data_IF_791994085115
#
_entry.id   IF_791994085115
#
_cell.length_a   1.000
_cell.length_b   1.000
_cell.length_c   1.000
_cell.angle_alpha   90.00
_cell.angle_beta   90.00
_cell.angle_gamma   90.00
#
_symmetry.space_group_name_H-M   'P 1'
#
loop_
_entity.id
_entity.type
_entity.pdbx_description
1 polymer ?
#
# COMPACT_ATOMS: atom_id res chain seq x y z
N UNK A 1 -76.55 -14.87 9.07
CA UNK A 1 -76.23 -13.52 8.26
C UNK A 1 -74.98 -13.08 9.18
N UNK A 2 -73.91 -13.05 8.03
CA UNK A 2 -72.70 -12.43 7.65
C UNK A 2 -71.76 -12.69 9.00
N UNK A 3 -70.50 -13.51 8.54
CA UNK A 3 -69.21 -12.98 7.95
C UNK A 3 -68.32 -12.61 9.09
N UNK A 4 -67.16 -13.18 10.05
CA UNK A 4 -65.87 -13.42 9.29
C UNK A 4 -64.43 -13.96 9.63
N UNK A 5 -63.99 -14.38 8.96
CA UNK A 5 -62.50 -14.16 8.69
C UNK A 5 -61.52 -14.08 10.76
N UNK A 6 -60.54 -15.68 11.02
CA UNK A 6 -59.74 -16.08 10.46
C UNK A 6 -57.96 -14.82 10.95
N UNK A 7 -57.56 -15.43 12.26
CA UNK A 7 -56.61 -14.47 12.84
C UNK A 7 -54.66 -15.91 12.73
N UNK A 8 -54.44 -15.53 11.73
CA UNK A 8 -53.29 -15.78 11.51
C UNK A 8 -52.19 -14.55 10.70
N UNK A 9 -51.47 -14.54 11.39
CA UNK A 9 -50.26 -13.50 10.73
C UNK A 9 -49.46 -12.07 12.07
N UNK A 10 -48.42 -13.00 13.00
CA UNK A 10 -47.72 -12.41 13.57
C UNK A 10 -46.34 -12.70 14.03
N UNK A 11 -45.93 -13.48 12.99
CA UNK A 11 -44.11 -13.68 12.87
C UNK A 11 -43.45 -13.74 12.23
N UNK A 12 -43.43 -13.01 10.66
CA UNK A 12 -42.62 -13.15 9.78
C UNK A 12 -41.92 -11.49 9.41
N UNK A 13 -41.54 -10.94 10.00
CA UNK A 13 -41.16 -9.63 9.99
C UNK A 13 -40.10 -9.24 10.61
N UNK A 14 -39.35 -9.77 11.25
CA UNK A 14 -37.85 -9.29 12.26
C UNK A 14 -36.78 -10.26 11.30
N UNK A 15 -37.15 -11.43 10.68
CA UNK A 15 -35.70 -12.21 10.24
C UNK A 15 -35.19 -11.20 8.61
N UNK A 16 -36.10 -10.58 7.72
CA UNK A 16 -35.49 -10.22 6.48
C UNK A 16 -34.51 -8.65 6.80
N UNK A 17 -34.39 -8.30 8.08
CA UNK A 17 -33.74 -6.95 8.20
C UNK A 17 -32.04 -7.11 8.08
N UNK A 18 -32.04 -8.90 8.96
CA UNK A 18 -30.76 -9.26 8.89
C UNK A 18 -30.03 -9.48 7.45
N UNK A 19 -30.70 -9.92 6.68
CA UNK A 19 -30.22 -10.77 5.39
C UNK A 19 -30.17 -9.61 4.57
N UNK A 20 -31.01 -8.34 4.50
CA UNK A 20 -30.47 -7.12 3.39
C UNK A 20 -29.23 -6.57 3.79
N UNK A 21 -28.46 -6.76 4.61
CA UNK A 21 -27.58 -6.35 5.35
C UNK A 21 -26.13 -6.84 4.42
N UNK A 22 -26.36 -8.33 4.33
CA UNK A 22 -25.24 -9.09 3.59
C UNK A 22 -25.49 -8.73 2.51
N UNK A 23 -26.54 -8.49 1.79
CA UNK A 23 -26.74 -8.36 0.18
C UNK A 23 -26.08 -7.27 -0.56
N UNK A 24 -25.44 -6.36 0.35
CA UNK A 24 -24.85 -5.36 -0.51
C UNK A 24 -23.09 -5.29 -0.62
N UNK A 25 -22.51 -7.04 -0.27
CA UNK A 25 -21.39 -6.53 -0.40
C UNK A 25 -21.45 -7.07 -2.02
N UNK A 26 -20.97 -6.23 -2.80
CA UNK A 26 -19.93 -6.66 -4.73
C UNK A 26 -18.72 -7.46 -3.84
N UNK A 27 -19.52 -8.67 -3.58
CA UNK A 27 -17.67 -9.34 -3.82
C UNK A 27 -17.63 -9.94 -5.33
N UNK A 28 -16.91 -9.08 -5.59
CA UNK A 28 -16.01 -9.17 -7.06
C UNK A 28 -14.89 -9.41 -7.06
N UNK A 29 -15.03 -10.98 -7.63
CA UNK A 29 -13.95 -11.97 -7.79
C UNK A 29 -12.67 -12.21 -6.10
N UNK A 30 -13.33 -12.20 -5.33
CA UNK A 30 -12.66 -12.45 -3.54
C UNK A 30 -12.06 -11.44 -3.61
N UNK A 31 -11.32 -9.95 -3.37
CA UNK A 31 -10.86 -8.86 -3.46
C UNK A 31 -12.02 -7.58 -2.72
N UNK A 32 -12.00 -7.68 -1.28
CA UNK A 32 -12.89 -6.41 -1.01
C UNK A 32 -11.90 -5.05 -0.90
N UNK A 33 -12.10 -4.11 -1.33
CA UNK A 33 -11.63 -2.82 -0.63
C UNK A 33 -12.16 -1.42 -0.01
N UNK A 34 -11.18 -1.21 0.51
CA UNK A 34 -12.19 -0.29 1.74
C UNK A 34 -11.67 1.10 1.63
N UNK A 35 -12.46 1.84 2.31
CA UNK A 35 -11.56 3.56 2.44
C UNK A 35 -10.64 3.98 0.54
N UNK A 36 -11.19 3.72 -0.16
CA UNK A 36 -10.08 4.18 -1.10
C UNK A 36 -10.52 5.88 -1.32
N UNK A 37 -9.22 6.50 -0.80
CA UNK A 37 -9.04 7.65 -0.54
C UNK A 37 -7.88 8.39 -1.64
N UNK A 38 -8.08 9.89 -2.32
CA UNK A 38 -7.51 9.95 -3.13
C UNK A 38 -6.83 11.66 -1.93
N UNK A 39 -5.73 12.26 -2.38
CA UNK A 39 -5.01 13.34 -2.31
C UNK A 39 -4.32 13.42 -3.50
N UNK A 40 -4.78 15.03 -4.49
CA UNK A 40 -4.34 15.20 -5.36
C UNK A 40 -3.66 16.79 -4.99
N UNK A 41 -2.98 17.39 -6.63
CA UNK A 41 -2.29 18.59 -6.16
C UNK A 41 -3.57 19.37 -6.52
N UNK A 42 -3.28 21.10 -6.31
CA UNK A 42 -4.57 21.76 -6.05
C UNK A 42 -4.11 22.60 -7.40
N UNK A 43 -3.01 22.25 -8.63
CA UNK A 43 -2.90 22.49 -9.63
C UNK A 43 -3.06 21.65 -10.97
N UNK A 44 -2.50 22.25 -12.03
CA UNK A 44 -3.04 21.44 -13.46
C UNK A 44 -2.14 21.55 -14.43
N UNK A 45 -1.53 20.65 -15.10
CA UNK A 45 -1.87 19.43 -15.23
C UNK A 45 -1.44 18.86 -13.49
N UNK A 46 -2.44 17.89 -12.68
CA UNK A 46 -2.24 17.11 -11.62
C UNK A 46 -1.86 16.05 -11.10
N UNK A 47 -1.34 16.16 -10.44
CA UNK A 47 -1.10 14.22 -10.05
C UNK A 47 -1.70 14.22 -8.50
N UNK A 48 -2.05 12.74 -8.61
CA UNK A 48 -2.40 12.64 -7.17
C UNK A 48 -2.25 11.15 -6.87
N UNK A 49 -2.35 10.75 -5.16
CA UNK A 49 -1.84 9.51 -4.49
C UNK A 49 -3.38 9.05 -4.30
N UNK A 50 -3.26 7.70 -4.53
CA UNK A 50 -4.48 7.16 -3.77
C UNK A 50 -4.42 6.00 -2.95
N UNK A 51 -4.56 5.78 -1.99
CA UNK A 51 -4.74 5.13 -0.40
C UNK A 51 -5.96 4.51 -0.09
N UNK A 52 -6.02 3.29 -0.20
CA UNK A 52 -6.92 2.29 0.64
C UNK A 52 -6.42 0.92 1.43
N UNK A 53 -7.25 0.09 1.64
CA UNK A 53 -6.99 -1.41 2.09
C UNK A 53 -7.47 -2.37 1.56
N UNK A 54 -6.97 -3.36 0.98
CA UNK A 54 -7.35 -4.80 -0.07
C UNK A 54 -7.10 -5.88 1.16
N UNK A 55 -8.18 -6.37 0.86
CA UNK A 55 -8.51 -7.56 1.92
C UNK A 55 -9.09 -8.91 1.33
N UNK A 56 -8.29 -9.91 0.91
CA UNK A 56 -8.27 -10.79 0.01
C UNK A 56 -9.25 -11.93 1.07
N UNK A 57 -10.44 -12.68 0.14
CA UNK A 57 -11.35 -13.42 1.28
C UNK A 57 -11.29 -14.44 1.02
N UNK A 58 -9.92 -14.90 0.03
CA UNK A 58 -9.68 -16.50 -0.57
C UNK A 58 -8.82 -16.72 0.29
N UNK A 59 -8.66 -18.39 -0.03
CA UNK A 59 -7.63 -19.37 0.48
C UNK A 59 -6.00 -18.95 -0.60
N UNK A 60 -6.22 -18.57 -1.75
CA UNK A 60 -5.04 -18.43 -2.18
C UNK A 60 -5.00 -16.47 -2.53
N UNK A 61 -3.46 -16.30 -2.91
CA UNK A 61 -3.19 -14.99 -2.84
C UNK A 61 -3.60 -14.52 -4.20
N UNK A 62 -3.98 -13.24 -3.78
CA UNK A 62 -4.20 -12.55 -5.17
C UNK A 62 -2.98 -11.27 -5.68
N UNK A 63 -2.85 -10.72 -6.87
CA UNK A 63 -1.82 -9.65 -7.72
C UNK A 63 -2.92 -9.01 -7.82
N UNK A 64 -2.44 -7.30 -7.42
CA UNK A 64 -3.00 -6.05 -8.03
C UNK A 64 -1.69 -5.78 -8.83
N UNK A 65 -2.35 -5.70 -10.31
CA UNK A 65 -1.64 -5.76 -11.61
C UNK A 65 -1.54 -4.13 -12.17
N UNK A 66 -2.65 -3.49 -11.51
CA UNK A 66 -2.87 -2.07 -11.87
C UNK A 66 -3.54 -1.68 -11.66
N UNK A 67 -3.92 -0.17 -12.31
CA UNK A 67 -5.51 0.24 -12.26
C UNK A 67 -5.65 1.40 -13.18
N UNK A 68 -6.60 1.63 -13.74
CA UNK A 68 -6.86 2.45 -14.94
C UNK A 68 -8.22 3.63 -14.35
N UNK A 69 -8.13 5.00 -14.31
CA UNK A 69 -9.00 6.09 -14.67
C UNK A 69 -9.09 6.80 -15.96
N UNK A 70 -9.82 7.28 -16.42
CA UNK A 70 -10.22 8.22 -17.53
C UNK A 70 -9.69 9.73 -17.31
N UNK A 71 -9.69 9.88 -15.46
CA UNK A 71 -9.08 11.16 -14.95
C UNK A 71 -7.97 11.55 -15.05
N UNK A 72 -6.86 10.18 -15.72
CA UNK A 72 -5.11 10.96 -15.50
C UNK A 72 -4.74 10.02 -16.68
N UNK A 73 -3.61 10.68 -17.29
CA UNK A 73 -2.95 10.00 -18.47
C UNK A 73 -2.25 8.44 -18.27
N UNK A 74 -1.83 8.42 -16.90
CA UNK A 74 -1.14 7.40 -16.43
C UNK A 74 -1.71 6.73 -15.10
N UNK A 75 -2.09 5.56 -14.72
CA UNK A 75 -2.02 5.35 -13.40
C UNK A 75 -1.10 4.03 -13.16
N UNK A 76 0.23 3.96 -11.95
CA UNK A 76 1.25 3.82 -12.12
C UNK A 76 1.27 2.99 -10.64
N UNK A 77 1.88 1.83 -9.75
CA UNK A 77 2.71 1.90 -8.67
C UNK A 77 3.81 2.84 -8.18
N UNK A 78 3.29 3.14 -6.98
CA UNK A 78 4.44 4.25 -6.33
C UNK A 78 4.73 3.39 -4.57
N UNK A 79 5.98 3.87 -4.47
CA UNK A 79 6.46 2.92 -2.71
C UNK A 79 7.40 1.83 -2.76
N UNK A 80 7.61 1.69 -1.42
CA UNK A 80 9.11 0.19 -1.03
C UNK A 80 8.77 -1.05 -1.49
N UNK A 81 7.37 -1.51 -1.77
CA UNK A 81 5.93 -2.26 -1.83
C UNK A 81 5.69 -2.83 -2.79
N UNK A 82 6.40 -1.63 -3.34
CA UNK A 82 5.84 -2.47 -5.38
C UNK A 82 6.60 -3.54 -5.79
N UNK A 83 6.43 -4.79 -5.93
CA UNK A 83 6.94 -5.94 -6.64
C UNK A 83 7.09 -5.72 -7.91
N UNK A 84 8.49 -6.55 -8.27
CA UNK A 84 8.59 -6.62 -9.77
C UNK A 84 8.67 -7.52 -10.98
N UNK A 85 8.26 -8.50 -11.63
CA UNK A 85 8.21 -9.81 -12.03
C UNK A 85 9.84 -9.53 -12.97
N UNK A 86 9.92 -10.96 -13.82
CA UNK A 86 10.94 -11.09 -14.34
C UNK A 86 10.92 -10.25 -16.09
N UNK A 87 9.78 -9.52 -15.81
CA UNK A 87 9.79 -8.47 -17.27
C UNK A 87 10.25 -7.23 -16.63
N UNK A 88 9.88 -6.88 -15.10
CA UNK A 88 9.73 -5.56 -14.82
C UNK A 88 8.25 -4.84 -15.13
N UNK A 89 7.51 -5.92 -14.63
CA UNK A 89 6.22 -5.85 -14.52
C UNK A 89 5.77 -5.53 -13.17
N UNK A 90 5.18 -4.32 -13.15
CA UNK A 90 5.18 -3.80 -11.00
C UNK A 90 3.68 -4.57 -10.70
N UNK A 91 3.41 -5.03 -9.19
CA UNK A 91 2.54 -5.50 -8.88
C UNK A 91 2.66 -5.57 -7.26
N UNK A 92 1.35 -5.00 -6.33
CA UNK A 92 0.99 -5.74 -5.40
C UNK A 92 0.46 -6.60 -4.55
N UNK A 93 0.91 -7.67 -4.27
CA UNK A 93 0.37 -8.69 -3.15
C UNK A 93 -0.88 -8.54 -2.35
N UNK A 94 -1.79 -9.34 -2.76
CA UNK A 94 -2.91 -9.26 -1.52
C UNK A 94 -2.64 -10.73 -1.03
N UNK A 95 -2.45 -11.35 0.09
CA UNK A 95 -2.09 -12.21 0.48
C UNK A 95 -3.65 -13.41 1.27
N UNK A 96 -3.59 -14.32 1.15
CA UNK A 96 -5.04 -14.83 1.33
C UNK A 96 -5.51 -15.07 2.49
N UNK A 97 -6.32 -14.74 2.72
CA UNK A 97 -7.21 -14.13 3.70
C UNK A 97 -6.57 -12.97 4.71
N UNK A 98 -5.86 -12.22 3.85
CA UNK A 98 -5.33 -11.08 4.53
C UNK A 98 -5.65 -10.17 3.77
N UNK A 99 -4.46 -9.09 4.52
CA UNK A 99 -5.17 -7.70 3.90
C UNK A 99 -3.55 -6.97 3.40
N UNK A 100 -3.51 -6.21 2.38
CA UNK A 100 -2.74 -5.40 2.00
C UNK A 100 -2.89 -3.97 2.20
N UNK A 101 -2.39 -3.04 2.80
CA UNK A 101 -2.83 -1.57 2.96
C UNK A 101 -1.91 -0.83 1.63
N UNK A 102 -2.58 -0.12 0.44
CA UNK A 102 -2.00 0.89 0.07
C UNK A 102 -2.01 2.27 0.83
N UNK A 103 -0.42 2.84 1.15
CA UNK A 103 -0.38 4.09 1.72
C UNK A 103 0.76 4.93 1.36
N UNK A 104 0.71 6.11 2.52
CA UNK A 104 2.18 6.85 2.81
C UNK A 104 3.06 5.83 2.97
N UNK A 105 3.57 4.83 3.57
CA UNK A 105 4.54 4.00 3.88
C UNK A 105 5.09 2.68 3.38
N UNK A 106 3.72 2.31 2.15
CA UNK A 106 3.59 1.40 1.92
C UNK A 106 3.74 1.93 -0.09
N UNK A 107 3.24 0.21 -0.97
CA UNK A 107 2.82 0.87 -2.08
C UNK A 107 1.80 1.66 -2.42
N UNK A 108 1.08 2.61 -2.94
CA UNK A 108 0.11 3.37 -3.06
C UNK A 108 0.43 3.40 -4.82
N UNK A 109 -1.28 3.63 -5.69
CA UNK A 109 -1.37 4.23 -6.56
C UNK A 109 -0.88 5.58 -6.83
N UNK A 110 -0.17 6.06 -7.96
CA UNK A 110 0.29 7.00 -8.63
C UNK A 110 -0.72 7.85 -9.62
N UNK A 111 -1.79 8.48 -9.83
CA UNK A 111 -2.37 8.67 -10.87
C UNK A 111 -1.44 10.27 -11.59
N UNK A 112 -1.14 10.37 -12.64
CA UNK A 112 -0.35 11.32 -13.27
C UNK A 112 -1.25 12.00 -14.30
N UNK A 113 -0.84 13.34 -14.45
CA UNK A 113 -1.21 14.13 -15.63
C UNK A 113 -3.07 14.18 -15.66
N UNK A 114 -3.48 14.86 -14.35
CA UNK A 114 -4.98 15.14 -14.42
C UNK A 114 -4.91 16.70 -15.07
N UNK A 115 -5.90 16.86 -15.98
CA UNK A 115 -6.15 18.05 -16.31
C UNK A 115 -7.34 18.46 -15.83
N UNK A 116 -8.40 17.77 -15.64
CA UNK A 116 -9.35 18.37 -15.07
C UNK A 116 -9.75 18.88 -13.39
N UNK A 117 -10.10 19.80 -13.45
CA UNK A 117 -9.95 20.52 -11.53
C UNK A 117 -10.63 19.23 -11.01
N UNK A 118 -10.25 19.33 -9.99
CA UNK A 118 -10.98 18.30 -9.02
C UNK A 118 -11.06 19.09 -8.08
N UNK A 119 -12.53 18.47 -6.91
CA UNK A 119 -13.01 19.09 -5.91
C UNK A 119 -12.93 18.08 -4.59
N UNK A 120 -12.51 18.74 -3.04
CA UNK A 120 -12.75 17.89 -2.43
C UNK A 120 -14.12 17.14 -1.90
N UNK A 121 -14.49 15.90 -1.72
CA UNK A 121 -15.59 15.01 -1.48
C UNK A 121 -15.81 14.38 -3.16
N UNK A 122 -15.24 14.80 -4.57
CA UNK A 122 -15.49 14.44 -5.95
C UNK A 122 -15.41 12.64 -5.23
N UNK A 123 -16.16 12.00 -6.27
CA UNK A 123 -15.40 10.39 -6.22
C UNK A 123 -15.07 10.37 -7.86
N UNK A 124 -13.95 10.02 -7.67
CA UNK A 124 -13.05 9.85 -9.19
C UNK A 124 -13.04 8.07 -9.28
N UNK A 125 -13.67 7.45 -10.23
CA UNK A 125 -14.06 6.12 -10.92
C UNK A 125 -12.55 5.68 -11.08
N UNK A 126 -12.53 4.54 -10.84
CA UNK A 126 -11.08 3.50 -10.84
C UNK A 126 -11.79 2.66 -11.58
N UNK A 127 -10.70 1.72 -11.96
CA UNK A 127 -10.82 0.53 -11.68
C UNK A 127 -9.33 -0.53 -12.14
N UNK A 128 -9.46 -1.36 -10.95
CA UNK A 128 -8.31 -2.03 -10.36
C UNK A 128 -8.19 -3.16 -11.43
N UNK A 129 -7.27 -3.54 -11.24
CA UNK A 129 -7.09 -5.09 -12.52
C UNK A 129 -6.33 -6.07 -11.64
N UNK A 130 -6.99 -6.90 -11.01
CA UNK A 130 -6.40 -8.10 -9.88
C UNK A 130 -6.02 -9.32 -11.26
N UNK A 131 -5.04 -9.86 -10.85
CA UNK A 131 -4.69 -11.40 -11.78
C UNK A 131 -5.72 -12.60 -11.32
N UNK A 132 -6.73 -12.82 -10.39
CA UNK A 132 -7.41 -13.46 -10.20
C UNK A 132 -8.85 -12.83 -9.77
N UNK A 133 -9.25 -11.92 -9.46
CA UNK A 133 -10.47 -11.31 -9.02
C UNK A 133 -10.30 -10.46 -10.37
N UNK A 134 -10.12 -10.45 -11.04
CA UNK A 134 -10.25 -9.63 -12.72
C UNK A 134 -10.49 -8.49 -12.02
N UNK A 135 -11.15 -7.62 -12.89
CA UNK A 135 -11.25 -6.22 -13.25
C UNK A 135 -12.53 -5.48 -11.99
N UNK A 136 -12.12 -4.68 -10.71
CA UNK A 136 -12.85 -4.41 -9.42
C UNK A 136 -12.81 -2.48 -10.16
N UNK A 137 -14.15 -2.47 -9.90
CA UNK A 137 -14.51 -1.10 -10.02
C UNK A 137 -14.66 -0.37 -9.08
N UNK A 138 -13.97 0.82 -8.44
CA UNK A 138 -14.19 1.35 -7.23
C UNK A 138 -14.42 2.93 -7.16
N UNK A 139 -14.54 4.13 -6.30
CA UNK A 139 -14.92 5.10 -6.35
C UNK A 139 -13.66 5.60 -5.42
N UNK A 140 -12.88 6.67 -5.81
CA UNK A 140 -11.99 7.09 -4.77
C UNK A 140 -12.48 8.29 -4.64
N UNK A 141 -12.31 8.68 -3.03
CA UNK A 141 -13.11 10.02 -2.64
C UNK A 141 -11.78 11.00 -2.77
N UNK A 142 -11.74 12.15 -3.48
CA UNK A 142 -10.73 12.94 -3.13
C UNK A 142 -11.06 13.61 -1.71
N UNK A 143 -9.87 13.50 -0.75
CA UNK A 143 -10.06 14.10 0.49
C UNK A 143 -9.42 15.53 0.93
N UNK A 144 -8.21 15.93 -0.08
CA UNK A 144 -7.66 17.02 -0.22
C UNK A 144 -7.11 17.18 -1.37
N UNK A 145 -7.26 18.80 -1.92
CA UNK A 145 -5.97 19.53 -2.88
C UNK A 145 -4.92 19.79 -1.97
N UNK A 146 -3.82 19.61 -2.37
CA UNK A 146 -2.72 20.23 -1.65
C UNK A 146 -1.54 20.64 -2.75
N UNK A 147 -0.34 21.28 -2.10
CA UNK A 147 0.54 22.08 -3.36
C UNK A 147 1.49 20.77 -3.23
N UNK A 148 1.72 20.76 -4.66
CA UNK A 148 2.96 19.67 -5.29
C UNK A 148 3.80 18.86 -4.05
N UNK A 149 4.27 20.19 -3.25
CA UNK A 149 5.23 20.12 -2.53
C UNK A 149 4.55 18.94 -0.96
N UNK A 150 3.63 19.46 -0.74
CA UNK A 150 2.68 18.77 0.32
C UNK A 150 2.37 17.31 -0.04
N UNK A 151 2.22 16.77 -1.50
CA UNK A 151 1.90 15.86 -1.75
C UNK A 151 2.99 14.87 -1.96
N UNK A 152 4.34 15.34 -2.45
CA UNK A 152 5.30 14.75 -1.87
C UNK A 152 6.06 14.02 -0.50
N UNK A 153 5.64 14.92 0.94
CA UNK A 153 5.39 14.31 1.90
C UNK A 153 4.81 13.58 2.03
N UNK A 154 3.16 13.58 1.77
CA UNK A 154 2.14 12.47 1.88
C UNK A 154 2.43 11.43 1.41
N UNK A 155 3.36 10.89 0.27
CA UNK A 155 4.25 9.85 -0.19
C UNK A 155 5.02 9.70 0.70
N UNK A 156 5.05 10.25 2.01
CA UNK A 156 6.25 9.88 2.47
C UNK A 156 7.55 9.89 2.25
N UNK A 157 8.05 10.53 1.61
CA UNK A 157 9.19 10.60 0.90
C UNK A 157 9.79 11.77 1.53
N UNK A 158 11.10 11.84 1.75
CA UNK A 158 12.21 12.80 1.85
C UNK A 158 13.45 12.66 0.80
N UNK A 159 13.26 13.75 0.08
CA UNK A 159 14.64 13.79 -1.02
C UNK A 159 15.22 15.01 -0.58
N UNK A 160 16.58 14.80 -0.32
CA UNK A 160 17.78 15.17 0.54
C UNK A 160 18.02 16.61 -0.96
N UNK A 161 18.57 17.78 -0.29
CA UNK A 161 18.71 18.79 -1.18
C UNK A 161 20.47 18.57 -1.54
N UNK A 162 20.60 19.07 -2.45
CA UNK A 162 21.83 18.82 -3.03
C UNK A 162 23.31 18.95 -2.43
N UNK A 163 22.89 19.48 -1.10
CA UNK A 163 24.28 19.90 -0.48
C UNK A 163 23.93 18.34 1.23
N UNK A 164 22.79 17.87 0.66
CA UNK A 164 23.27 16.75 1.89
C UNK A 164 22.99 15.11 1.07
N UNK A 165 24.15 14.33 1.85
CA UNK A 165 24.53 13.06 1.26
C UNK A 165 22.71 12.20 0.74
N UNK A 166 22.85 11.71 -0.46
CA UNK A 166 21.82 10.58 -0.43
C UNK A 166 22.28 9.18 -0.08
N UNK A 167 22.12 8.61 0.96
CA UNK A 167 22.37 7.37 1.44
C UNK A 167 21.85 6.50 0.78
N UNK A 168 22.80 5.36 0.61
CA UNK A 168 22.81 4.06 -0.21
C UNK A 168 22.44 2.86 0.77
N UNK A 169 21.72 2.25 0.23
CA UNK A 169 21.71 0.68 0.32
C UNK A 169 21.58 -0.54 0.14
N UNK A 170 21.86 -1.53 0.72
CA UNK A 170 22.13 -3.13 -0.12
C UNK A 170 21.49 -4.29 1.06
N UNK A 171 21.35 -5.20 0.43
CA UNK A 171 21.15 -6.42 1.06
C UNK A 171 21.88 -7.40 0.95
N UNK A 172 22.18 -8.34 1.93
CA UNK A 172 22.71 -9.53 1.82
C UNK A 172 22.09 -10.92 2.55
N UNK A 173 21.56 -12.31 2.44
CA UNK A 173 20.87 -12.65 2.81
C UNK A 173 21.41 -14.14 3.29
N UNK A 174 21.01 -15.06 4.31
CA UNK A 174 22.09 -16.01 5.28
C UNK A 174 21.10 -17.10 5.29
N UNK A 175 20.74 -18.14 4.77
CA UNK A 175 19.62 -19.25 5.73
C UNK A 175 20.22 -19.62 7.26
N UNK A 176 19.37 -18.83 8.14
CA UNK A 176 19.62 -19.48 10.03
C UNK A 176 18.66 -21.02 10.08
N UNK A 177 18.63 -21.57 9.10
CA UNK A 177 17.34 -23.15 9.63
C UNK A 177 16.04 -22.33 10.20
N UNK A 178 15.67 -23.69 10.21
CA UNK A 178 14.39 -23.43 10.40
C UNK A 178 13.07 -22.71 9.53
N UNK A 179 13.11 -22.39 8.50
CA UNK A 179 12.42 -21.24 7.81
C UNK A 179 13.16 -19.69 7.29
N UNK A 180 13.94 -19.82 9.00
CA UNK A 180 14.77 -18.42 8.88
C UNK A 180 15.61 -17.64 8.26
N UNK A 181 16.09 -16.14 7.86
CA UNK A 181 16.96 -15.43 7.37
C UNK A 181 17.20 -14.96 7.86
N UNK A 182 18.88 -14.79 8.02
CA UNK A 182 19.64 -13.62 8.91
C UNK A 182 19.66 -12.44 7.61
N UNK A 183 19.20 -11.17 7.61
CA UNK A 183 19.25 -10.03 6.77
C UNK A 183 20.60 -9.15 7.17
N UNK A 184 21.62 -9.15 6.40
CA UNK A 184 22.47 -7.88 6.82
C UNK A 184 22.64 -6.70 5.92
N UNK A 185 22.43 -5.61 6.55
CA UNK A 185 21.61 -4.50 5.58
C UNK A 185 23.26 -3.33 5.44
N UNK A 186 23.85 -3.09 4.38
CA UNK A 186 25.24 -2.14 4.47
C UNK A 186 23.97 -1.16 4.25
N UNK A 187 24.34 0.13 4.85
CA UNK A 187 23.98 1.56 4.85
C UNK A 187 25.07 2.42 4.85
N UNK A 188 26.13 2.01 4.51
CA UNK A 188 27.44 3.20 3.83
C UNK A 188 27.84 4.00 5.29
N UNK A 189 27.19 5.05 5.31
CA UNK A 189 27.29 6.41 6.89
C UNK A 189 26.11 6.26 6.95
N UNK A 190 25.13 6.22 6.52
CA UNK A 190 23.71 6.15 7.26
C UNK A 190 24.06 6.03 9.08
N UNK A 191 23.27 6.85 9.86
CA UNK A 191 23.58 6.73 11.31
C UNK A 191 22.04 6.24 11.28
N UNK A 192 21.88 4.84 12.07
CA UNK A 192 20.56 4.44 12.66
C UNK A 192 20.38 4.71 14.18
N UNK A 193 19.49 5.71 14.23
CA UNK A 193 19.27 6.27 15.37
C UNK A 193 17.71 5.95 16.40
N UNK A 194 17.49 4.95 16.84
CA UNK A 194 16.29 4.80 18.00
C UNK A 194 16.14 5.93 18.63
N UNK A 195 16.99 6.77 19.42
CA UNK A 195 16.38 7.87 19.82
C UNK A 195 15.95 9.08 19.48
N UNK A 196 16.22 9.17 17.82
CA UNK A 196 15.61 10.02 17.31
C UNK A 196 14.30 9.80 16.76
N UNK A 197 13.68 8.66 16.97
CA UNK A 197 12.65 8.48 16.40
C UNK A 197 11.26 9.12 16.64
N UNK A 198 9.88 9.37 15.85
CA UNK A 198 9.74 10.53 16.18
C UNK A 198 9.81 12.13 16.52
N UNK A 199 10.65 12.09 16.26
CA UNK A 199 11.48 13.18 16.12
C UNK A 199 11.58 14.04 14.74
N UNK A 200 12.22 15.76 14.73
CA UNK A 200 12.84 16.44 13.84
C UNK A 200 13.79 15.74 12.73
N UNK A 201 13.27 15.91 11.76
CA UNK A 201 14.20 15.28 10.49
C UNK A 201 15.91 15.84 11.04
N UNK A 202 17.04 14.86 10.52
CA UNK A 202 18.70 15.42 10.75
C UNK A 202 18.77 14.58 9.81
N UNK A 203 19.62 14.93 8.67
CA UNK A 203 20.50 14.47 7.58
C UNK A 203 21.32 13.58 7.90
N UNK A 204 21.12 12.14 7.00
CA UNK A 204 21.79 10.88 6.94
C UNK A 204 21.43 10.22 8.30
N UNK A 205 20.53 10.64 8.96
CA UNK A 205 20.36 9.98 10.19
C UNK A 205 18.53 9.75 9.83
N UNK A 206 18.22 8.17 10.91
CA UNK A 206 16.99 7.81 10.82
C UNK A 206 16.76 6.44 10.95
N UNK A 207 16.26 5.53 10.48
CA UNK A 207 16.01 4.07 10.97
C UNK A 207 15.60 3.89 9.87
N UNK A 208 15.64 2.08 9.87
CA UNK A 208 15.01 1.37 8.56
C UNK A 208 13.54 0.69 8.99
N UNK A 209 12.76 0.93 7.58
CA UNK A 209 11.58 -0.09 7.61
C UNK A 209 12.15 -1.05 7.10
N UNK A 210 11.31 -2.67 7.47
CA UNK A 210 11.57 -3.98 6.75
C UNK A 210 10.24 -4.29 6.48
N UNK A 211 10.14 -5.14 5.00
CA UNK A 211 8.85 -5.33 4.64
C UNK A 211 8.73 -7.18 4.21
N UNK A 212 7.90 -7.73 4.09
CA UNK A 212 8.11 -9.28 3.86
C UNK A 212 7.06 -9.50 2.73
N UNK A 213 7.11 -9.47 1.49
CA UNK A 213 6.12 -9.90 0.72
C UNK A 213 4.86 -8.29 0.52
N UNK A 214 5.69 -7.53 0.55
CA UNK A 214 4.81 -5.91 0.67
C UNK A 214 4.47 -5.99 1.81
N UNK A 215 4.38 -6.71 2.61
CA UNK A 215 3.77 -6.68 4.18
C UNK A 215 4.93 -5.59 5.07
N UNK A 216 4.98 -4.46 5.67
CA UNK A 216 5.69 -3.88 6.57
C UNK A 216 5.56 -4.58 7.48
N UNK A 217 6.93 -5.18 8.04
CA UNK A 217 7.26 -6.46 9.55
C UNK A 217 7.11 -5.34 10.51
N UNK A 218 8.50 -4.25 10.38
CA UNK A 218 8.64 -3.89 11.65
C UNK A 218 10.02 -2.64 11.31
N UNK A 219 10.16 -2.03 12.21
CA UNK A 219 11.59 -1.00 12.41
C UNK A 219 12.69 -1.57 12.31
N UNK A 220 13.95 -1.70 11.64
CA UNK A 220 15.49 -1.73 12.28
C UNK A 220 15.97 -0.28 12.56
N UNK A 221 16.79 -0.73 13.75
CA UNK A 221 17.58 0.36 14.47
C UNK A 221 18.96 -0.26 14.71
N UNK A 222 19.42 -1.94 13.79
CA UNK A 222 20.42 -2.18 13.88
C UNK A 222 20.97 -2.63 12.21
N UNK A 223 22.20 -2.64 11.93
CA UNK A 223 22.74 -3.01 10.40
C UNK A 223 22.63 -4.72 9.91
N UNK A 224 21.37 -5.26 10.75
CA UNK A 224 21.36 -6.40 10.77
C UNK A 224 19.41 -7.22 11.20
N UNK A 225 18.44 -8.05 10.72
CA UNK A 225 17.77 -8.91 11.78
C UNK A 225 17.73 -10.01 11.09
N UNK A 226 16.83 -11.13 11.40
CA UNK A 226 16.30 -12.51 11.55
C UNK A 226 14.84 -12.70 11.16
N UNK A 227 14.77 -12.82 9.95
CA UNK A 227 13.22 -13.07 10.09
C UNK A 227 12.76 -13.95 10.69
N UNK A 228 10.63 -13.79 10.95
CA UNK A 228 10.55 -14.82 11.26
C UNK A 228 10.13 -16.12 10.21
N UNK A 229 9.99 -17.35 10.98
CA UNK A 229 9.95 -18.91 9.73
C UNK A 229 8.69 -17.95 8.62
N UNK A 230 9.70 -18.43 7.40
CA UNK A 230 9.09 -17.85 6.53
C UNK A 230 7.88 -19.35 5.88
N UNK A 231 7.17 -19.12 5.04
CA UNK A 231 6.38 -20.09 4.43
C UNK A 231 7.52 -20.54 3.35
N UNK A 232 7.29 -22.30 2.56
CA UNK A 232 7.55 -22.75 1.48
C UNK A 232 7.84 -21.05 0.65
N UNK A 233 8.32 -21.23 -0.20
CA UNK A 233 8.43 -20.80 -1.23
C UNK A 233 9.25 -19.40 -1.53
N UNK A 234 9.21 -18.66 -2.89
CA UNK A 234 9.81 -16.97 -2.76
C UNK A 234 9.31 -16.05 -1.80
N UNK A 235 10.45 -15.44 -1.45
CA UNK A 235 10.17 -14.34 -0.51
C UNK A 235 10.20 -12.90 -0.45
N UNK A 236 9.90 -11.84 -1.34
CA UNK A 236 10.80 -10.77 -1.19
C UNK A 236 10.87 -9.97 0.23
N UNK A 237 11.96 -9.84 0.54
CA UNK A 237 12.59 -9.13 1.52
C UNK A 237 13.12 -7.67 1.00
N UNK A 238 12.08 -6.26 1.33
CA UNK A 238 12.41 -5.12 1.17
C UNK A 238 12.90 -4.24 1.91
N UNK A 239 13.91 -2.95 2.17
CA UNK A 239 14.23 -2.25 3.34
C UNK A 239 14.56 -0.80 2.72
N UNK A 240 13.57 0.27 3.46
CA UNK A 240 13.73 1.23 2.95
C UNK A 240 14.64 1.96 4.40
N UNK A 241 15.79 2.83 3.80
CA UNK A 241 15.98 4.16 5.02
C UNK A 241 14.86 5.17 5.09
N UNK A 242 14.78 5.78 6.02
CA UNK A 242 13.70 6.43 6.63
C UNK A 242 13.96 7.65 7.56
N UNK A 243 13.49 8.75 7.54
CA UNK A 243 14.18 10.16 8.17
C UNK A 243 13.25 9.68 9.72
N UNK A 244 14.01 10.73 10.25
CA UNK A 244 13.38 10.92 12.09
C UNK A 244 11.89 10.76 12.00
N UNK A 245 11.39 11.30 11.31
CA UNK A 245 9.67 11.92 10.87
C UNK A 245 9.15 10.80 9.46
N UNK A 246 9.63 9.26 9.82
CA UNK A 246 9.38 8.56 9.17
C UNK A 246 8.86 8.45 7.71
N UNK A 247 9.91 9.58 7.06
CA UNK A 247 10.20 9.81 5.61
C UNK A 247 10.91 8.73 5.05
N UNK A 248 10.22 7.81 3.81
CA UNK A 248 11.30 7.03 3.37
C UNK A 248 12.50 7.95 2.30
N UNK A 249 13.93 8.27 2.73
CA UNK A 249 14.60 8.90 1.72
C UNK A 249 14.10 8.57 -0.04
N UNK A 250 14.27 9.43 -0.68
CA UNK A 250 13.74 9.30 -1.70
C UNK A 250 15.18 10.14 -2.84
N UNK A 251 14.86 9.50 -4.25
CA UNK A 251 15.76 10.13 -4.93
C UNK A 251 14.88 9.83 -5.87
N UNK A 252 14.78 11.06 -7.02
CA UNK A 252 14.43 10.99 -8.49
C UNK A 252 12.42 10.66 -8.75
N UNK A 253 12.06 11.01 -7.20
CA UNK A 253 10.43 10.72 -6.82
C UNK A 253 10.53 9.40 -6.03
N UNK A 254 11.34 8.79 -5.79
CA UNK A 254 11.44 7.13 -5.17
C UNK A 254 12.00 6.70 -4.28
N UNK A 255 11.20 6.12 -3.43
CA UNK A 255 12.27 5.52 -2.01
C UNK A 255 13.38 4.93 -2.71
N UNK A 256 14.45 5.19 -1.43
CA UNK A 256 15.65 4.66 -1.31
C UNK A 256 15.28 3.21 -0.84
N UNK A 257 15.45 2.17 -1.51
CA UNK A 257 15.01 0.31 -1.19
C UNK A 257 15.88 -0.17 -1.73
N UNK A 258 16.26 -0.74 -0.50
CA UNK A 258 17.06 -2.34 -1.25
C UNK A 258 16.30 -3.60 -1.39
N UNK A 259 15.91 -4.25 -2.14
CA UNK A 259 15.15 -5.82 -2.20
C UNK A 259 16.28 -6.79 -2.85
N UNK A 260 15.91 -7.98 -1.66
CA UNK A 260 16.15 -9.39 -2.22
C UNK A 260 15.20 -10.68 -1.92
N UNK A 261 15.03 -11.47 -3.06
CA UNK A 261 14.63 -12.77 -2.84
C UNK A 261 15.11 -13.62 -1.96
N UNK A 262 14.59 -14.41 -1.32
CA UNK A 262 15.09 -15.75 -1.14
C UNK A 262 13.96 -16.67 -1.06
N UNK A 263 14.47 -17.95 -1.17
CA UNK A 263 13.92 -19.13 -1.42
C UNK A 263 13.71 -20.28 0.26
N UNK A 264 12.33 -20.48 0.68
CA UNK A 264 12.61 -20.96 1.57
C UNK A 264 11.89 -22.43 1.21
#
# INVERSE_FOLDING_TARGET
MTLRILGVGLAAVLVIGAAAFFLFRGTSGGVLVESPRLVATDTQPGDAMVFMTLTNTSDTPDILMGAVSDYAGNCGFHGPTVGRDSKGEEFVVVPPGGSTALSAETAHLELLGIDEPLREGQLIPMTLIFQNAGEVAIKARVEALVPRSELTRRAGLYEPSADEPVPAITLTAQPEGEGRWRIAVDIGDFNLDKSAVDSAHVPNQGHAHYYIDNVKIGRLFAPEFVTDPLPPGPHQIAVTLNTNDHRAYAKDGRPITATITVEN
#
